data_IF_222494176525
#
_entry.id   IF_222494176525
#
_cell.length_a   1.000
_cell.length_b   1.000
_cell.length_c   1.000
_cell.angle_alpha   90.00
_cell.angle_beta   90.00
_cell.angle_gamma   90.00
#
_symmetry.space_group_name_H-M   'P 1'
#
loop_
_entity.id
_entity.type
_entity.pdbx_description
1 polymer ?
#
# COMPACT_ATOMS: atom_id res chain seq x y z
N UNK A 1 7.67 21.05 -8.04
CA UNK A 1 6.61 20.69 -7.42
C UNK A 1 6.60 20.39 -6.25
N UNK A 2 5.80 21.03 -5.14
CA UNK A 2 6.00 21.24 -3.57
C UNK A 2 5.66 19.75 -3.43
N UNK A 3 6.23 19.47 -2.28
CA UNK A 3 6.76 18.02 -1.86
C UNK A 3 5.18 17.50 -0.67
N UNK A 4 4.16 17.23 -1.77
CA UNK A 4 2.53 17.06 -0.93
C UNK A 4 3.00 15.58 -0.53
N UNK A 5 3.21 15.20 0.87
CA UNK A 5 3.13 13.93 1.65
C UNK A 5 1.39 13.85 2.03
N UNK A 6 0.84 12.77 1.44
CA UNK A 6 -0.08 11.99 2.04
C UNK A 6 -0.29 11.25 3.54
N UNK A 7 -0.90 11.71 4.76
CA UNK A 7 -1.32 11.04 5.59
C UNK A 7 -2.11 10.13 5.41
N UNK A 8 -2.47 9.18 5.72
CA UNK A 8 -3.19 8.21 6.30
C UNK A 8 -3.48 7.89 7.56
N UNK A 9 -4.75 7.92 8.35
CA UNK A 9 -4.88 7.33 9.64
C UNK A 9 -3.53 7.55 10.44
N UNK A 10 -2.25 6.73 10.94
CA UNK A 10 -1.39 6.84 11.67
C UNK A 10 0.05 6.83 10.90
N UNK A 11 0.18 7.07 9.54
CA UNK A 11 1.51 6.58 8.57
C UNK A 11 1.42 7.42 7.47
N UNK A 12 2.41 8.20 8.05
CA UNK A 12 2.60 9.70 6.68
C UNK A 12 3.46 8.69 5.92
N UNK A 13 2.75 8.56 4.68
CA UNK A 13 3.67 8.31 3.36
C UNK A 13 4.67 8.80 2.76
N UNK A 14 5.83 8.46 2.04
CA UNK A 14 6.67 8.76 1.05
C UNK A 14 6.35 9.53 -0.10
N UNK A 15 6.79 10.35 -0.97
CA UNK A 15 6.35 11.37 -1.93
C UNK A 15 6.10 10.07 -3.32
N UNK A 16 6.61 9.26 -2.78
CA UNK A 16 6.29 8.01 -3.98
C UNK A 16 5.50 7.06 -3.32
N UNK A 17 5.42 6.68 -2.19
CA UNK A 17 4.08 6.27 -1.95
C UNK A 17 2.86 7.05 -1.94
N UNK A 18 2.93 8.51 -2.08
CA UNK A 18 2.08 9.28 -2.05
C UNK A 18 1.58 9.31 -3.59
N UNK A 19 2.25 9.34 -4.88
CA UNK A 19 2.24 9.72 -6.05
C UNK A 19 1.30 8.45 -6.39
N UNK A 20 1.94 7.15 -5.98
CA UNK A 20 1.11 5.44 -6.44
C UNK A 20 -0.21 5.74 -5.94
N UNK A 21 -0.32 6.19 -4.45
CA UNK A 21 -1.69 6.08 -4.10
C UNK A 21 -2.70 7.22 -4.99
N UNK A 22 -2.22 8.28 -4.92
CA UNK A 22 -2.76 9.50 -5.75
C UNK A 22 -2.96 8.64 -7.38
N UNK A 23 -2.23 8.22 -7.90
CA UNK A 23 -2.95 7.94 -9.57
C UNK A 23 -3.41 6.04 -9.13
N UNK A 24 -3.80 5.79 -8.36
CA UNK A 24 -4.76 4.92 -8.06
C UNK A 24 -6.42 5.31 -7.84
N UNK A 25 -6.25 6.30 -6.78
CA UNK A 25 -7.33 7.03 -5.94
C UNK A 25 -7.94 7.55 -7.42
N UNK A 26 -7.08 8.64 -8.17
CA UNK A 26 -7.16 9.18 -9.32
C UNK A 26 -7.91 8.62 -9.81
N UNK A 27 -7.82 6.89 -10.49
CA UNK A 27 -8.86 6.33 -11.43
C UNK A 27 -9.85 6.16 -10.78
N UNK A 28 -9.75 5.80 -9.96
CA UNK A 28 -11.36 5.13 -8.92
C UNK A 28 -12.36 6.35 -8.73
N UNK A 29 -11.72 7.43 -8.04
CA UNK A 29 -12.66 8.24 -7.30
C UNK A 29 -12.65 9.59 -8.17
N UNK A 30 -11.81 9.66 -9.25
CA UNK A 30 -11.43 10.67 -10.28
C UNK A 30 -10.94 12.00 -9.68
N UNK A 31 -9.93 11.83 -8.78
CA UNK A 31 -9.99 12.87 -7.70
C UNK A 31 -8.73 14.15 -9.03
N UNK A 32 -8.39 14.78 -8.81
CA UNK A 32 -7.73 15.99 -9.91
C UNK A 32 -6.29 16.73 -8.53
N UNK A 33 -6.58 16.70 -7.80
CA UNK A 33 -5.33 17.53 -6.72
C UNK A 33 -4.98 15.97 -5.32
N UNK A 34 -3.79 16.51 -4.95
CA UNK A 34 -3.60 15.78 -3.91
C UNK A 34 -4.32 16.34 -2.55
N UNK A 35 -5.14 17.54 -2.30
CA UNK A 35 -5.90 18.41 -1.33
C UNK A 35 -7.08 17.42 -1.19
N UNK A 36 -7.82 17.32 -2.17
CA UNK A 36 -8.66 16.18 -2.76
C UNK A 36 -8.45 15.05 -1.79
N UNK A 37 -7.47 14.26 -2.25
CA UNK A 37 -7.30 12.95 -1.78
C UNK A 37 -6.73 12.94 -0.57
N UNK A 38 -6.12 14.06 0.25
CA UNK A 38 -5.71 14.15 1.43
C UNK A 38 -6.96 14.16 2.66
N UNK A 39 -8.27 14.87 1.87
CA UNK A 39 -9.32 15.12 2.45
C UNK A 39 -10.15 13.66 2.60
N UNK A 40 -10.07 13.20 1.26
CA UNK A 40 -10.77 11.64 1.26
C UNK A 40 -9.57 10.88 2.36
N UNK A 41 -8.53 10.67 2.30
CA UNK A 41 -7.77 9.75 2.83
C UNK A 41 -8.08 10.64 5.18
N UNK A 42 -8.76 11.60 4.94
CA UNK A 42 -8.98 11.65 6.33
C UNK A 42 -10.12 10.64 7.10
N UNK A 43 -10.57 9.97 6.38
CA UNK A 43 -11.93 8.86 6.04
C UNK A 43 -11.40 7.24 6.20
N UNK A 44 -9.80 7.22 5.60
CA UNK A 44 -9.19 6.16 5.63
C UNK A 44 -8.66 5.78 6.92
N UNK A 45 -8.20 4.60 6.94
CA UNK A 45 -7.01 4.03 8.02
C UNK A 45 -6.12 3.29 7.11
N UNK A 46 -4.63 3.02 7.49
CA UNK A 46 -3.69 2.29 6.75
C UNK A 46 -3.02 1.41 7.52
N UNK A 47 -2.61 0.34 7.48
CA UNK A 47 -1.74 -0.55 7.87
C UNK A 47 -1.13 -1.16 7.12
N UNK A 48 0.53 -1.49 8.13
CA UNK A 48 1.76 -1.79 7.50
C UNK A 48 1.38 -3.51 7.51
N UNK A 49 1.49 -3.92 6.75
CA UNK A 49 1.63 -5.95 6.60
C UNK A 49 2.69 -6.34 6.49
N UNK A 50 3.35 -6.59 7.28
CA UNK A 50 4.70 -7.64 6.95
C UNK A 50 4.42 -8.75 6.38
N UNK A 51 4.87 -9.19 5.40
CA UNK A 51 4.45 -10.44 5.38
C UNK A 51 5.46 -11.65 6.38
N UNK A 52 4.34 -12.45 6.86
CA UNK A 52 4.79 -13.59 7.19
C UNK A 52 5.75 -14.37 6.93
N UNK A 53 7.45 -14.60 7.12
CA UNK A 53 7.90 -15.21 6.62
C UNK A 53 7.82 -16.97 6.51
N UNK A 54 6.91 -17.20 5.76
CA UNK A 54 6.55 -18.68 5.75
C UNK A 54 7.83 -19.44 5.43
N UNK A 55 8.39 -20.25 6.57
CA UNK A 55 9.76 -20.99 6.31
C UNK A 55 9.44 -21.67 5.34
N UNK A 56 9.74 -22.02 3.78
CA UNK A 56 9.98 -22.68 2.85
C UNK A 56 10.16 -24.01 2.69
N UNK A 57 9.42 -24.45 3.79
CA UNK A 57 9.73 -26.01 4.11
C UNK A 57 8.41 -26.88 3.88
N UNK A 58 7.90 -26.43 3.47
CA UNK A 58 6.11 -26.98 3.87
C UNK A 58 5.91 -26.93 2.13
N UNK A 59 6.24 -26.90 1.29
CA UNK A 59 5.78 -26.32 -0.59
C UNK A 59 6.54 -26.47 -1.21
N UNK A 60 7.34 -28.02 -0.95
CA UNK A 60 8.18 -28.83 -1.84
C UNK A 60 7.91 -30.03 -2.04
N UNK A 61 6.23 -30.34 -2.30
CA UNK A 61 5.82 -31.65 -2.53
C UNK A 61 4.39 -30.99 -3.80
N UNK A 62 5.32 -30.73 -5.16
CA UNK A 62 4.00 -30.64 -6.28
C UNK A 62 4.19 -29.54 -7.07
N UNK A 63 5.53 -29.38 -8.08
CA UNK A 63 5.43 -28.85 -9.38
C UNK A 63 5.20 -27.29 -9.07
N UNK A 64 6.17 -26.69 -10.37
CA UNK A 64 6.56 -25.50 -10.87
C UNK A 64 5.92 -23.89 -10.72
N UNK A 65 6.91 -23.94 -9.49
CA UNK A 65 7.09 -22.13 -9.32
C UNK A 65 8.35 -21.53 -9.31
N UNK A 66 8.60 -21.28 -10.86
CA UNK A 66 9.51 -20.38 -11.14
C UNK A 66 9.08 -18.92 -10.56
N UNK A 67 9.93 -18.99 -9.28
CA UNK A 67 10.30 -17.44 -8.80
C UNK A 67 11.08 -17.77 -7.46
N UNK A 68 12.00 -18.49 -7.20
CA UNK A 68 12.83 -18.92 -6.19
C UNK A 68 13.79 -16.77 -7.03
N UNK A 69 13.65 -15.78 -5.74
CA UNK A 69 14.84 -15.46 -5.42
C UNK A 69 14.05 -14.14 -5.15
N UNK A 70 14.41 -12.98 -4.05
CA UNK A 70 13.98 -12.14 -3.35
C UNK A 70 12.83 -12.38 -2.95
N UNK A 71 12.81 -13.30 -1.42
CA UNK A 71 12.19 -13.09 -0.39
C UNK A 71 12.72 -11.63 0.34
N UNK A 72 13.04 -10.70 -0.28
CA UNK A 72 13.10 -9.21 0.50
C UNK A 72 11.72 -9.28 1.02
N UNK A 73 11.80 -8.96 2.77
CA UNK A 73 10.60 -8.49 3.89
C UNK A 73 9.76 -7.92 3.44
N UNK A 74 9.17 -7.65 2.05
CA UNK A 74 8.25 -6.49 1.17
C UNK A 74 7.41 -6.12 2.11
N UNK A 75 7.59 -5.28 3.00
CA UNK A 75 6.15 -4.44 3.57
C UNK A 75 5.36 -3.87 2.71
N UNK A 76 4.04 -4.07 2.66
CA UNK A 76 3.17 -3.29 2.05
C UNK A 76 2.29 -2.53 3.05
N UNK A 77 1.82 -1.84 2.19
CA UNK A 77 1.03 -0.64 3.16
C UNK A 77 -0.55 -0.64 2.39
N UNK A 78 -1.42 -1.10 3.34
CA UNK A 78 -3.01 -1.38 3.47
C UNK A 78 -3.45 -0.41 3.56
N UNK A 79 -4.08 0.63 2.86
CA UNK A 79 -4.99 1.87 2.49
C UNK A 79 -6.58 1.26 2.43
N UNK A 80 -7.14 1.39 3.66
CA UNK A 80 -9.11 1.05 4.01
C UNK A 80 -9.93 2.09 4.16
N UNK A 81 -10.93 2.09 3.72
CA UNK A 81 -11.98 3.55 4.39
C UNK A 81 -12.77 2.83 5.69
N UNK A 82 -12.43 3.90 6.61
CA UNK A 82 -13.13 2.90 7.93
C UNK A 82 -14.48 3.13 8.03
N UNK A 83 -15.23 3.47 7.21
CA UNK A 83 -16.79 3.69 7.52
C UNK A 83 -17.16 2.77 6.56
N UNK A 84 -16.81 2.37 5.37
CA UNK A 84 -16.95 1.21 3.99
C UNK A 84 -15.97 0.45 3.75
N UNK A 85 -16.72 -0.73 3.99
CA UNK A 85 -15.53 -1.99 3.61
C UNK A 85 -15.22 -2.11 2.28
N UNK A 86 -15.82 -1.91 1.28
CA UNK A 86 -15.72 -1.76 -0.41
C UNK A 86 -14.20 -0.96 -0.91
N UNK A 87 -13.69 -0.06 -0.31
CA UNK A 87 -12.73 0.60 -0.77
C UNK A 87 -11.21 0.10 0.42
N UNK A 88 -10.32 -0.90 -0.47
CA UNK A 88 -9.28 -1.06 -0.11
C UNK A 88 -7.89 -0.83 -1.37
N UNK A 89 -6.97 -0.17 -0.52
CA UNK A 89 -5.71 0.09 -1.83
C UNK A 89 -4.80 -0.64 -1.16
N UNK A 90 -4.26 -1.07 -1.98
CA UNK A 90 -2.61 -2.03 -1.44
C UNK A 90 -1.24 -1.73 -2.34
N UNK A 91 -0.52 -1.32 -1.83
CA UNK A 91 0.86 -0.76 -2.16
C UNK A 91 1.78 -0.70 -1.76
N UNK A 92 3.41 -1.22 -2.08
CA UNK A 92 4.42 -1.40 -1.89
C UNK A 92 4.77 -0.63 -0.77
N UNK A 93 4.98 -0.82 0.69
CA UNK A 93 5.80 0.24 1.09
C UNK A 93 7.48 0.73 0.54
N UNK A 94 7.98 2.05 0.18
CA UNK A 94 9.13 2.68 -0.34
C UNK A 94 10.18 2.66 1.12
N UNK A 95 9.40 2.43 2.27
CA UNK A 95 10.50 2.34 3.58
C UNK A 95 10.45 0.60 4.26
N UNK A 96 11.54 0.04 3.10
CA UNK A 96 11.95 -1.35 3.64
C UNK A 96 12.39 -1.61 4.64
N UNK A 97 12.97 -0.82 5.50
CA UNK A 97 14.28 -0.91 6.46
C UNK A 97 13.76 -1.72 7.97
#
# INVERSE_FOLDING_TARGET
MEKQRITVGYVELTQEESDRLFEKVKKDKALETYKELQGLMDDFDSAIIEPEARPLAEILDGDELTAESEQSSIRYIEVFNKLEEDTRYRFKSSNQE
#
